data_IF_674417772764
#
_entry.id   IF_674417772764
#
_cell.length_a   1.000
_cell.length_b   1.000
_cell.length_c   1.000
_cell.angle_alpha   90.00
_cell.angle_beta   90.00
_cell.angle_gamma   90.00
#
_symmetry.space_group_name_H-M   'P 1'
#
loop_
_entity.id
_entity.type
_entity.pdbx_description
1 polymer ?
#
# COMPACT_ATOMS: atom_id res chain seq x y z
N UNK A 1 -6.04 -3.68 -8.37
CA UNK A 1 -5.74 -4.36 -7.20
C UNK A 1 -5.76 -3.84 -5.80
N UNK A 2 -6.58 -4.39 -4.79
CA UNK A 2 -6.52 -3.78 -3.49
C UNK A 2 -5.30 -4.07 -2.43
N UNK A 3 -5.39 -3.21 -1.94
CA UNK A 3 -5.19 -3.36 -0.38
C UNK A 3 -5.80 -4.48 0.17
N UNK A 4 -4.86 -5.52 1.52
CA UNK A 4 -5.69 -6.09 2.02
C UNK A 4 -6.16 -5.44 3.46
N UNK A 5 -7.42 -6.42 4.07
CA UNK A 5 -7.99 -5.18 4.58
C UNK A 5 -7.52 -5.83 6.13
N UNK A 6 -6.00 -4.86 6.69
CA UNK A 6 -5.51 -5.19 7.74
C UNK A 6 -5.39 -4.82 8.81
N UNK A 7 -6.06 -4.90 10.03
CA UNK A 7 -6.39 -4.06 11.25
C UNK A 7 -5.86 -4.06 12.02
N UNK A 8 -4.56 -4.76 12.55
CA UNK A 8 -3.63 -5.31 13.52
C UNK A 8 -2.56 -5.98 12.85
N UNK A 9 -1.21 -5.51 12.72
CA UNK A 9 -0.05 -5.51 12.17
C UNK A 9 -0.05 -7.29 13.12
N UNK A 10 -0.37 -7.35 14.45
CA UNK A 10 0.17 -9.44 14.57
C UNK A 10 -0.87 -10.03 14.86
N UNK A 11 -2.25 -9.80 13.36
CA UNK A 11 -2.93 -10.16 13.38
C UNK A 11 -3.23 -10.57 11.64
N UNK A 12 -2.04 -10.47 10.91
CA UNK A 12 -2.18 -10.43 9.71
C UNK A 12 -1.98 -12.10 9.64
N UNK A 13 -2.99 -12.67 8.65
CA UNK A 13 -3.23 -13.65 7.64
C UNK A 13 -2.10 -13.56 6.26
N UNK A 14 -2.00 -15.22 6.23
CA UNK A 14 -0.26 -15.33 5.27
C UNK A 14 -1.54 -14.88 3.49
N UNK A 15 -2.83 -15.26 4.28
CA UNK A 15 -3.22 -14.42 2.61
C UNK A 15 -3.21 -13.00 2.28
N UNK A 16 -3.84 -12.11 3.49
CA UNK A 16 -3.52 -11.08 3.79
C UNK A 16 -1.94 -10.52 3.59
N UNK A 17 -0.94 -11.43 4.10
CA UNK A 17 0.54 -10.69 3.60
C UNK A 17 0.72 -11.43 2.39
N UNK A 18 0.22 -11.93 1.60
CA UNK A 18 0.46 -12.32 0.02
C UNK A 18 -0.41 -10.71 -0.55
N UNK A 19 -1.37 -10.71 -0.19
CA UNK A 19 -2.07 -9.44 -0.98
C UNK A 19 -0.97 -7.63 -0.77
N UNK A 20 -0.92 -8.05 0.26
CA UNK A 20 0.10 -6.66 0.80
C UNK A 20 1.21 -7.15 -0.52
N UNK A 21 1.87 -8.02 -0.07
CA UNK A 21 3.06 -8.06 -0.83
C UNK A 21 3.16 -7.84 -2.67
N UNK A 22 1.97 -8.51 -3.13
CA UNK A 22 1.88 -8.08 -4.25
C UNK A 22 1.14 -6.84 -4.57
N UNK A 23 0.68 -6.28 -4.06
CA UNK A 23 0.48 -4.56 -4.01
C UNK A 23 1.74 -4.27 -4.35
N UNK A 24 2.46 -3.90 -3.23
CA UNK A 24 3.89 -3.72 -3.76
C UNK A 24 4.66 -3.43 -4.87
N UNK A 25 4.18 -5.08 -4.57
CA UNK A 25 5.42 -5.03 -6.40
C UNK A 25 4.73 -4.63 -7.64
N UNK A 26 3.23 -4.65 -7.14
CA UNK A 26 2.42 -3.74 -8.42
C UNK A 26 2.40 -2.19 -8.39
N UNK A 27 2.95 -1.57 -7.17
CA UNK A 27 3.48 -0.09 -7.28
C UNK A 27 4.47 -0.24 -7.51
N UNK A 28 4.99 -1.07 -7.57
CA UNK A 28 6.76 -1.05 -7.88
C UNK A 28 6.96 -1.12 -9.83
N UNK A 29 6.15 -1.54 -10.12
CA UNK A 29 5.77 -1.74 -11.14
C UNK A 29 5.57 -0.95 -12.06
N UNK A 30 4.09 -0.10 -11.65
CA UNK A 30 4.04 1.36 -12.24
C UNK A 30 5.06 2.28 -12.44
N UNK A 31 5.41 2.02 -11.06
CA UNK A 31 6.84 3.44 -10.94
C UNK A 31 7.89 2.86 -12.11
N UNK A 32 8.34 2.16 -11.96
CA UNK A 32 8.91 1.74 -13.28
C UNK A 32 8.63 2.20 -14.85
N UNK A 33 7.41 1.87 -14.82
CA UNK A 33 6.64 1.85 -16.12
C UNK A 33 6.42 3.54 -16.48
N UNK A 34 6.62 4.56 -15.01
CA UNK A 34 6.97 5.77 -15.16
C UNK A 34 8.19 6.05 -16.18
N UNK A 35 8.93 5.54 -15.05
CA UNK A 35 10.66 5.90 -15.38
C UNK A 35 10.97 5.84 -16.99
N UNK A 36 10.32 4.14 -17.29
CA UNK A 36 10.85 3.94 -18.50
C UNK A 36 9.73 4.55 -19.65
N UNK A 37 8.47 4.77 -19.65
CA UNK A 37 7.72 5.27 -20.84
C UNK A 37 7.07 6.70 -20.28
N UNK A 38 7.21 7.31 -19.47
CA UNK A 38 7.02 8.52 -18.99
C UNK A 38 5.46 8.15 -19.52
N UNK A 39 4.90 7.87 -18.67
CA UNK A 39 3.23 6.93 -19.19
C UNK A 39 2.78 7.71 -17.71
N UNK A 40 1.44 8.79 -17.88
CA UNK A 40 1.19 9.74 -16.88
C UNK A 40 0.09 8.87 -16.27
N UNK A 41 -0.85 8.09 -16.73
CA UNK A 41 -1.43 6.72 -16.16
C UNK A 41 -0.79 5.61 -15.16
N UNK A 42 0.93 5.35 -15.29
CA UNK A 42 1.32 4.66 -14.86
C UNK A 42 2.08 5.32 -13.25
N UNK A 43 2.06 6.47 -13.69
CA UNK A 43 2.05 8.09 -12.87
C UNK A 43 1.43 7.72 -11.75
N UNK A 44 0.36 8.22 -11.96
CA UNK A 44 -0.90 8.49 -11.62
C UNK A 44 -1.68 6.97 -10.25
N UNK A 45 -1.55 6.42 -11.05
CA UNK A 45 -1.54 4.72 -10.44
C UNK A 45 -1.07 4.53 -9.21
N UNK A 46 1.06 4.74 -9.99
CA UNK A 46 1.61 4.58 -8.52
C UNK A 46 1.31 5.33 -7.23
N UNK A 47 1.24 6.85 -7.89
CA UNK A 47 0.65 7.79 -6.94
C UNK A 47 -0.48 7.43 -5.79
N UNK A 48 -1.23 6.64 -6.41
CA UNK A 48 -2.73 6.30 -5.33
C UNK A 48 -2.41 5.27 -4.75
N UNK A 49 -1.63 4.25 -5.14
CA UNK A 49 -1.37 3.15 -4.56
C UNK A 49 -0.14 3.59 -3.40
N UNK A 50 0.62 4.27 -3.67
CA UNK A 50 1.58 5.01 -2.38
C UNK A 50 0.65 5.41 -1.31
N UNK A 51 -0.34 6.29 -1.72
CA UNK A 51 -1.18 7.22 -0.65
C UNK A 51 -1.68 6.11 0.17
N UNK A 52 -2.44 4.84 -0.67
CA UNK A 52 -3.02 4.01 0.47
C UNK A 52 -2.21 3.12 1.02
N UNK A 53 -1.25 2.82 0.34
CA UNK A 53 -0.02 2.31 1.15
C UNK A 53 0.22 2.47 2.53
N UNK A 54 0.57 3.86 2.19
CA UNK A 54 0.95 4.51 3.36
C UNK A 54 0.12 4.55 4.74
N UNK A 55 -1.49 4.93 4.43
CA UNK A 55 -2.19 5.02 4.89
C UNK A 55 -2.67 3.93 5.80
N UNK A 56 -2.38 2.73 4.99
CA UNK A 56 -2.70 1.46 5.62
C UNK A 56 -1.22 1.28 6.67
N UNK A 57 0.07 1.49 6.18
CA UNK A 57 1.42 1.52 7.34
C UNK A 57 1.07 2.14 8.45
N UNK A 58 0.85 3.53 8.45
CA UNK A 58 0.47 4.39 9.34
C UNK A 58 -0.93 4.05 10.32
N UNK A 59 -1.34 3.08 9.97
CA UNK A 59 -2.18 2.57 10.76
C UNK A 59 -1.95 1.29 11.41
N UNK A 60 -1.17 0.89 10.92
CA UNK A 60 0.00 -0.58 11.60
C UNK A 60 0.55 -0.12 12.52
N UNK A 61 1.53 0.49 12.09
CA UNK A 61 3.06 0.83 13.03
C UNK A 61 2.19 1.89 13.78
N UNK A 62 1.25 2.59 13.84
CA UNK A 62 0.56 3.81 14.90
C UNK A 62 -0.64 3.57 15.23
N UNK A 63 -1.01 2.17 15.96
CA UNK A 63 -2.56 2.53 16.08
C UNK A 63 -2.76 3.32 17.10
N UNK A 64 -3.48 4.14 16.46
CA UNK A 64 -3.93 5.52 17.02
C UNK A 64 -4.30 5.64 18.48
N UNK A 65 -3.56 5.63 19.99
CA UNK A 65 -3.98 6.16 20.80
C UNK A 65 -5.03 6.78 20.66
N UNK A 66 -6.51 6.56 20.76
CA UNK A 66 -7.07 7.63 20.51
C UNK A 66 -7.17 8.28 21.70
N UNK A 67 -6.79 7.98 22.39
CA UNK A 67 -6.51 8.65 23.73
C UNK A 67 -5.93 10.17 23.68
N UNK A 68 -5.32 10.32 22.42
CA UNK A 68 -4.44 11.47 22.17
C UNK A 68 -5.48 12.32 21.44
N UNK A 69 -6.45 11.82 20.74
CA UNK A 69 -7.33 12.79 19.91
C UNK A 69 -8.19 13.18 20.56
#
# INVERSE_FOLDING_TARGET
>A
MELPKITKIDAITPEQAAEYVRFVAEMRHNQRRWFRFQNPSALNLSRQMEKELDELNGRLLNPVPSLFD
#
